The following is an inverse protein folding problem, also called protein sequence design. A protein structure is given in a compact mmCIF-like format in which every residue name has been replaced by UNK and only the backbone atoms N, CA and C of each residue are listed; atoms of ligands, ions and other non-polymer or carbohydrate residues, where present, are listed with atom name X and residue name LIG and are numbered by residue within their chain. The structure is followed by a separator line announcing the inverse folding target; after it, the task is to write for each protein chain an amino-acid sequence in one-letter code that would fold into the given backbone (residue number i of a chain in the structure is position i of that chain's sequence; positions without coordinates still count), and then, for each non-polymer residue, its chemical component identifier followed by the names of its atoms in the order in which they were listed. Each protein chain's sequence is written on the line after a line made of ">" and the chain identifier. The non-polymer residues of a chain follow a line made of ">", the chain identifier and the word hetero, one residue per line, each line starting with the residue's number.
data_IF_852336727807
#
_entry.id   IF_852336727807
#
_cell.length_a   1.000
_cell.length_b   1.000
_cell.length_c   1.000
_cell.angle_alpha   90.00
_cell.angle_beta   90.00
_cell.angle_gamma   90.00
#
_symmetry.space_group_name_H-M   'P 1'
#
loop_
_entity.id
_entity.type
_entity.pdbx_description
1 polymer ?
#
# COMPACT_ATOMS: atom_id res chain seq x y z
N UNK A 1 16.47 -18.81 4.37
CA UNK A 1 16.01 -17.83 3.92
C UNK A 1 16.12 -16.38 4.77
N UNK A 2 16.75 -15.52 4.75
CA UNK A 2 16.97 -14.21 5.42
C UNK A 2 15.38 -12.67 4.77
N UNK A 3 14.59 -12.92 4.80
CA UNK A 3 13.78 -11.40 4.13
C UNK A 3 14.42 -10.10 4.68
N UNK A 4 14.65 -9.13 4.47
CA UNK A 4 14.93 -7.83 5.34
C UNK A 4 14.00 -6.70 4.47
N UNK A 5 13.15 -6.66 5.31
CA UNK A 5 12.30 -5.16 4.65
C UNK A 5 12.55 -3.70 4.44
N UNK A 6 13.20 -2.90 3.42
CA UNK A 6 13.66 -1.68 3.27
C UNK A 6 15.07 -1.72 3.94
N UNK A 7 15.74 -2.25 3.03
CA UNK A 7 16.75 -2.48 3.11
C UNK A 7 17.96 -2.16 2.52
N UNK A 8 17.47 -1.54 1.13
CA UNK A 8 18.16 -1.47 0.02
C UNK A 8 20.04 -0.14 0.76
N UNK A 9 19.20 0.81 1.52
CA UNK A 9 20.39 1.46 2.12
C UNK A 9 21.25 0.95 2.92
N UNK A 10 20.83 -0.47 4.01
CA UNK A 10 21.84 -0.70 4.72
C UNK A 10 23.14 -1.33 3.94
N UNK A 11 23.97 -1.13 4.41
CA UNK A 11 25.22 -1.36 4.01
C UNK A 11 26.20 -2.40 4.64
N UNK A 12 25.90 -2.41 6.16
CA UNK A 12 26.69 -3.41 6.63
C UNK A 12 25.78 -5.08 6.88
N UNK A 13 24.88 -5.00 6.03
CA UNK A 13 24.75 -6.49 5.61
C UNK A 13 25.02 -6.74 4.38
N UNK A 14 25.24 -8.10 3.52
CA UNK A 14 25.54 -8.45 2.82
C UNK A 14 23.94 -8.84 2.22
N UNK A 15 23.99 -8.76 1.64
CA UNK A 15 22.60 -9.20 0.50
C UNK A 15 22.44 -9.59 -0.97
N UNK A 16 22.09 -11.15 -1.58
CA UNK A 16 22.69 -12.09 -2.16
C UNK A 16 21.88 -11.64 -3.49
N UNK A 17 20.51 -10.75 -2.66
CA UNK A 17 19.15 -10.58 -4.41
C UNK A 17 18.99 -8.99 -3.39
N UNK A 18 18.23 -8.19 -4.33
CA UNK A 18 17.95 -7.34 -3.73
C UNK A 18 16.86 -6.80 -4.84
N UNK A 19 15.33 -6.81 -4.10
CA UNK A 19 13.86 -6.74 -4.86
C UNK A 19 13.80 -4.85 -4.72
N UNK A 20 13.70 -4.26 -6.08
CA UNK A 20 13.00 -2.81 -5.78
C UNK A 20 11.74 -2.81 -6.13
N UNK A 21 11.02 -2.37 -5.58
CA UNK A 21 9.39 -2.04 -5.74
C UNK A 21 9.12 -0.91 -6.10
N UNK A 22 8.69 -0.64 -7.43
CA UNK A 22 7.90 0.71 -8.27
C UNK A 22 6.48 0.30 -7.81
N UNK A 23 5.68 1.45 -7.42
CA UNK A 23 4.35 1.64 -7.50
C UNK A 23 4.19 2.93 -8.05
N UNK A 24 3.51 2.94 -9.17
CA UNK A 24 3.25 3.88 -10.67
C UNK A 24 2.51 5.38 -9.96
N UNK A 25 1.43 4.48 -9.01
CA UNK A 25 1.18 5.41 -8.48
C UNK A 25 1.63 7.10 -7.65
N UNK A 26 2.81 6.56 -6.62
CA UNK A 26 3.84 7.60 -6.15
C UNK A 26 4.99 7.56 -6.65
N UNK A 27 5.47 6.74 -8.01
CA UNK A 27 6.63 6.73 -8.61
C UNK A 27 7.78 7.41 -8.10
N UNK A 28 8.71 8.24 -8.67
CA UNK A 28 9.82 9.02 -7.75
C UNK A 28 9.82 9.83 -7.17
N UNK A 29 8.29 10.94 -7.24
CA UNK A 29 7.97 12.09 -6.83
C UNK A 29 8.48 13.20 -8.07
N UNK A 30 9.30 13.99 -7.01
CA UNK A 30 9.98 14.93 -7.81
C UNK A 30 11.79 14.33 -8.66
N UNK A 31 11.86 13.12 -7.88
CA UNK A 31 13.16 12.98 -8.56
C UNK A 31 14.29 12.97 -7.32
N UNK A 32 13.87 14.09 -6.61
CA UNK A 32 15.23 15.10 -5.53
C UNK A 32 15.13 14.12 -4.60
N UNK A 33 16.77 14.04 -3.92
CA UNK A 33 16.93 13.37 -2.48
C UNK A 33 16.41 13.87 -1.48
N UNK A 34 16.13 13.74 -0.29
CA UNK A 34 15.89 13.99 1.00
C UNK A 34 16.93 14.98 1.16
N UNK A 35 16.49 16.08 2.03
CA UNK A 35 15.19 16.55 2.27
C UNK A 35 14.16 17.74 1.02
N UNK A 36 14.92 17.74 0.02
CA UNK A 36 14.19 18.15 -1.01
C UNK A 36 13.32 17.45 -1.73
N UNK A 37 13.42 16.02 -1.65
CA UNK A 37 12.41 15.26 -2.36
C UNK A 37 12.00 14.13 -1.60
N UNK A 38 11.42 12.49 -1.69
CA UNK A 38 11.18 11.85 -1.37
C UNK A 38 12.10 10.72 -0.99
N UNK A 39 13.38 10.72 -2.32
CA UNK A 39 14.32 9.73 -2.31
C UNK A 39 15.24 9.93 -1.26
N UNK A 40 15.54 8.48 -0.62
CA UNK A 40 17.00 8.35 -0.04
C UNK A 40 18.07 7.98 -0.56
N UNK A 41 17.84 7.68 -1.74
CA UNK A 41 19.63 7.85 -3.27
C UNK A 41 18.98 8.54 -4.39
N UNK A 42 19.61 7.83 -5.20
CA UNK A 42 19.52 8.54 -6.80
C UNK A 42 18.95 7.03 -7.57
N UNK A 43 17.92 7.31 -8.42
CA UNK A 43 16.92 5.99 -8.62
C UNK A 43 17.85 5.15 -9.57
N UNK A 44 19.28 5.70 -10.25
CA UNK A 44 20.26 5.29 -10.79
C UNK A 44 20.77 4.12 -9.81
N UNK A 45 21.21 4.96 -8.39
CA UNK A 45 22.13 4.45 -8.12
C UNK A 45 21.44 2.98 -7.45
N UNK A 46 19.57 3.09 -7.05
CA UNK A 46 19.05 2.38 -6.76
C UNK A 46 19.09 0.70 -7.49
N UNK A 47 18.74 1.12 -9.01
CA UNK A 47 18.37 0.81 -10.29
C UNK A 47 19.96 -0.25 -10.07
N UNK A 48 21.20 0.01 -10.09
CA UNK A 48 22.39 -0.73 -10.05
C UNK A 48 22.33 -1.62 -9.39
N UNK A 49 21.76 -1.22 -7.69
CA UNK A 49 21.90 -2.31 -6.87
C UNK A 49 21.19 -3.48 -6.79
N UNK A 50 19.78 -3.31 -7.47
CA UNK A 50 18.50 -4.57 -7.57
C UNK A 50 18.61 -5.36 -8.87
N UNK A 51 18.56 -6.54 -8.45
CA UNK A 51 18.23 -7.67 -9.64
C UNK A 51 17.25 -7.89 -9.93
N UNK A 52 16.15 -7.63 -9.11
CA UNK A 52 14.66 -7.70 -10.06
C UNK A 52 13.68 -6.88 -9.32
N UNK A 53 13.04 -6.54 -9.77
CA UNK A 53 12.12 -5.12 -10.04
C UNK A 53 10.12 -5.71 -9.97
N UNK A 54 10.19 -5.13 -9.12
CA UNK A 54 8.44 -5.51 -8.77
C UNK A 54 7.76 -4.25 -9.28
N UNK A 55 6.71 -4.47 -10.30
CA UNK A 55 6.28 -3.07 -10.91
C UNK A 55 4.69 -3.63 -10.09
N UNK A 56 4.27 -2.25 -9.11
CA UNK A 56 2.84 -2.67 -8.80
C UNK A 56 1.66 -1.61 -9.78
N UNK A 57 0.80 -2.37 -10.34
CA UNK A 57 -0.02 -1.97 -11.01
C UNK A 57 0.38 -0.97 -11.99
N UNK A 58 1.29 -1.18 -13.10
CA UNK A 58 1.94 -1.05 -14.02
C UNK A 58 2.87 -2.13 -14.87
N UNK A 59 3.05 -1.85 -16.12
CA UNK A 59 4.12 -2.37 -16.97
C UNK A 59 5.26 -1.98 -17.09
N UNK A 60 5.28 -0.77 -16.81
CA UNK A 60 6.34 0.73 -17.61
C UNK A 60 6.62 0.84 -16.23
N UNK A 61 8.11 1.32 -16.11
CA UNK A 61 9.27 1.89 -15.35
C UNK A 61 9.92 2.02 -16.55
N UNK A 62 9.86 3.85 -17.20
CA UNK A 62 10.78 4.43 -17.97
C UNK A 62 12.41 4.52 -17.54
N UNK A 63 12.40 4.35 -16.14
CA UNK A 63 14.19 4.28 -15.75
C UNK A 63 14.74 2.68 -15.57
N UNK A 64 14.24 1.62 -16.36
CA UNK A 64 14.27 0.66 -16.50
C UNK A 64 14.18 0.35 -17.70
N UNK A 65 15.34 -0.97 -18.56
CA UNK A 65 15.34 -1.41 -20.02
C UNK A 65 15.22 -2.73 -19.83
N UNK A 66 14.86 -3.53 -21.16
CA UNK A 66 14.65 -4.50 -21.46
C UNK A 66 15.38 -5.82 -20.65
N UNK A 67 16.56 -5.54 -20.12
CA UNK A 67 17.45 -6.26 -19.45
C UNK A 67 17.99 -6.27 -18.17
N UNK A 68 16.58 -5.53 -17.77
CA UNK A 68 16.16 -5.88 -16.64
C UNK A 68 15.01 -7.11 -15.98
N UNK A 69 14.90 -7.84 -15.13
CA UNK A 69 13.87 -8.46 -14.66
C UNK A 69 12.77 -7.85 -13.85
N UNK A 70 11.67 -7.62 -14.67
CA UNK A 70 10.05 -6.84 -14.35
C UNK A 70 9.29 -8.08 -13.77
N UNK A 71 8.91 -7.71 -12.97
CA UNK A 71 7.76 -8.70 -12.01
C UNK A 71 6.52 -7.92 -11.81
N UNK A 72 5.34 -8.03 -12.50
CA UNK A 72 4.31 -7.46 -12.30
C UNK A 72 3.45 -7.79 -11.53
N UNK A 73 2.78 -7.00 -10.69
CA UNK A 73 2.05 -6.94 -9.25
C UNK A 73 0.77 -6.04 -9.39
N UNK A 74 -0.16 -6.87 -9.30
CA UNK A 74 -1.43 -6.05 -9.24
C UNK A 74 -2.04 -5.63 -7.71
N UNK A 75 -1.98 -4.95 -7.24
CA UNK A 75 -2.93 -4.39 -5.94
C UNK A 75 -4.32 -4.61 -6.07
N UNK A 76 -4.84 -5.63 -5.00
CA UNK A 76 -6.22 -5.79 -5.30
C UNK A 76 -7.03 -5.52 -3.90
N UNK A 77 -7.93 -4.79 -3.95
CA UNK A 77 -8.72 -5.11 -1.94
C UNK A 77 -10.06 -6.00 -2.62
N UNK A 78 -10.25 -6.77 -1.48
CA UNK A 78 -11.12 -7.77 -0.95
C UNK A 78 -12.37 -7.08 -0.35
N UNK A 79 -13.29 -6.96 -1.25
CA UNK A 79 -15.05 -6.37 -0.11
C UNK A 79 -15.82 -7.27 0.08
N UNK A 80 -16.07 -7.37 1.54
CA UNK A 80 -17.06 -7.96 1.93
C UNK A 80 -18.31 -7.61 0.90
N UNK A 81 -19.06 -8.54 0.43
CA UNK A 81 -20.06 -8.58 -0.51
C UNK A 81 -21.05 -7.68 0.43
N UNK A 82 -21.47 -7.52 1.79
CA UNK A 82 -22.09 -6.99 2.57
C UNK A 82 -22.18 -5.40 2.37
N UNK A 83 -20.65 -4.91 2.08
CA UNK A 83 -20.56 -3.44 2.08
C UNK A 83 -21.12 -2.45 0.61
N UNK A 84 -21.28 -3.84 -0.20
CA UNK A 84 -21.58 -2.86 -1.57
C UNK A 84 -22.58 -2.44 -1.84
N UNK A 85 -23.80 -3.00 -0.84
CA UNK A 85 -25.21 -2.68 -0.65
C UNK A 85 -25.28 -1.75 0.30
N UNK A 86 -24.50 -1.04 1.13
CA UNK A 86 -24.41 -0.20 2.28
C UNK A 86 -23.39 1.23 1.81
N UNK A 87 -24.47 2.13 2.46
CA UNK A 87 -23.64 4.08 2.70
C UNK A 87 -22.41 3.34 3.66
N UNK A 88 -21.64 3.58 2.89
CA UNK A 88 -20.21 3.64 3.93
C UNK A 88 -19.40 5.19 4.22
N UNK A 89 -18.91 4.71 5.54
CA UNK A 89 -17.58 5.97 5.80
C UNK A 89 -16.22 5.87 6.08
N UNK A 90 -15.47 5.87 4.98
CA UNK A 90 -14.07 5.32 4.84
C UNK A 90 -13.37 6.03 5.49
N UNK A 91 -12.20 5.52 6.56
CA UNK A 91 -11.12 6.27 7.21
C UNK A 91 -9.61 5.84 7.20
N UNK A 92 -8.76 6.42 6.76
CA UNK A 92 -7.33 6.29 6.72
C UNK A 92 -6.20 6.94 7.17
N UNK A 93 -5.36 6.52 7.62
CA UNK A 93 -4.35 7.52 8.46
C UNK A 93 -2.92 6.26 7.55
N UNK A 94 -2.78 6.31 6.58
CA UNK A 94 -1.82 6.08 5.62
C UNK A 94 -0.97 6.85 5.27
N UNK A 95 0.45 6.76 4.49
CA UNK A 95 1.38 7.86 4.18
C UNK A 95 0.56 8.31 2.62
N UNK A 96 -0.27 7.66 2.13
CA UNK A 96 -0.66 8.08 1.21
C UNK A 96 -2.38 7.41 0.86
N UNK A 97 -3.62 8.25 1.50
CA UNK A 97 -4.52 8.20 2.12
C UNK A 97 -5.45 7.92 1.02
N UNK A 98 -4.91 9.15 -0.07
CA UNK A 98 -6.04 9.06 -1.64
C UNK A 98 -5.79 7.65 -2.46
N UNK A 99 -5.09 7.13 -2.36
CA UNK A 99 -5.01 5.33 -3.29
C UNK A 99 -6.09 4.29 -2.87
N UNK A 100 -6.20 4.57 -1.45
CA UNK A 100 -7.18 4.11 -0.72
C UNK A 100 -8.49 4.44 -1.13
N UNK A 101 -9.39 5.58 -1.03
CA UNK A 101 -10.01 5.87 -1.19
C UNK A 101 -10.71 5.87 -2.75
N UNK A 102 -9.42 6.10 -3.70
CA UNK A 102 -9.62 5.98 -4.79
C UNK A 102 -9.81 4.73 -5.62
N UNK A 103 -9.98 3.93 -4.95
CA UNK A 103 -9.91 2.11 -4.88
C UNK A 103 -10.95 1.75 -4.33
N UNK A 104 -11.52 2.15 -3.35
CA UNK A 104 -12.57 2.10 -3.07
C UNK A 104 -13.80 2.54 -4.03
N UNK A 105 -13.60 3.88 -4.35
CA UNK A 105 -14.51 4.49 -5.71
C UNK A 105 -14.30 3.17 -7.07
N UNK A 106 -13.17 3.51 -7.50
CA UNK A 106 -13.30 2.49 -8.55
C UNK A 106 -13.61 0.66 -8.66
N UNK A 107 -13.93 0.42 -7.26
CA UNK A 107 -14.78 -0.64 -6.96
C UNK A 107 -16.42 -0.50 -6.82
N UNK A 108 -16.90 0.97 -7.56
CA UNK A 108 -17.96 1.20 -7.15
C UNK A 108 -18.81 1.09 -5.91
N UNK A 109 -18.14 1.34 -4.85
CA UNK A 109 -18.89 1.56 -3.41
C UNK A 109 -18.96 2.81 -3.03
N UNK A 110 -20.64 2.70 -2.27
CA UNK A 110 -21.11 4.05 -2.19
C UNK A 110 -20.63 4.28 -0.89
N UNK A 111 -19.83 5.05 -1.01
CA UNK A 111 -19.02 6.10 -0.39
C UNK A 111 -19.21 7.56 0.31
N UNK A 112 -20.39 8.04 1.35
CA UNK A 112 -20.60 8.81 1.69
C UNK A 112 -20.27 10.10 2.20
N UNK A 113 -19.08 9.82 2.87
CA UNK A 113 -18.29 10.34 3.90
C UNK A 113 -15.88 9.41 3.46
N UNK A 114 -15.35 10.23 3.28
CA UNK A 114 -13.87 9.72 3.11
C UNK A 114 -13.12 10.73 4.68
N UNK A 115 -12.60 9.99 5.42
CA UNK A 115 -12.10 10.91 6.71
C UNK A 115 -10.29 10.49 6.33
N UNK A 116 -9.46 11.73 6.15
CA UNK A 116 -8.02 11.21 5.99
C UNK A 116 -7.51 11.76 7.69
N UNK A 117 -6.53 10.94 7.83
CA UNK A 117 -5.77 11.09 9.51
C UNK A 117 -4.01 11.12 8.72
N UNK A 118 -3.26 11.74 9.83
CA UNK A 118 -2.05 11.43 9.40
C UNK A 118 -1.93 10.20 9.15
N UNK A 119 -0.18 9.79 8.81
CA UNK A 119 0.18 8.41 8.69
C UNK A 119 0.49 8.29 10.08
N UNK A 120 0.47 6.64 10.09
CA UNK A 120 0.79 6.03 11.70
C UNK A 120 -0.10 6.81 12.97
N UNK A 121 -1.22 7.10 12.38
CA UNK A 121 -2.20 7.62 13.22
C UNK A 121 -2.64 6.65 14.89
N UNK A 122 -2.63 7.13 15.66
CA UNK A 122 -3.45 6.58 16.53
C UNK A 122 -4.07 6.70 17.31
N UNK A 123 -5.41 5.82 16.95
CA UNK A 123 -7.11 6.60 17.10
C UNK A 123 -7.18 6.45 18.42
N UNK A 124 -8.02 7.92 18.92
CA UNK A 124 -7.97 8.21 20.31
C UNK A 124 -9.66 7.56 20.31
N UNK A 125 -9.96 7.05 21.22
CA UNK A 125 -11.69 6.79 21.51
C UNK A 125 -12.33 8.23 21.07
N UNK A 126 -12.04 9.37 21.32
CA UNK A 126 -13.12 10.40 20.91
C UNK A 126 -12.70 10.48 19.24
N UNK A 127 -11.69 10.09 18.55
CA UNK A 127 -11.80 10.05 17.19
C UNK A 127 -12.66 8.77 16.31
N UNK A 128 -12.68 7.70 17.36
CA UNK A 128 -13.74 6.69 16.41
C UNK A 128 -15.24 7.12 17.08
N UNK A 129 -15.60 7.66 18.13
CA UNK A 129 -16.37 7.98 19.03
C UNK A 129 -17.59 8.91 17.94
N UNK A 130 -16.69 9.94 17.51
CA UNK A 130 -16.83 11.21 16.03
C UNK A 130 -17.06 10.38 14.87
N UNK A 131 -16.39 8.99 14.32
CA UNK A 131 -16.88 8.58 13.29
C UNK A 131 -18.07 7.44 13.09
N UNK A 132 -18.54 6.87 14.23
CA UNK A 132 -19.48 6.16 14.63
C UNK A 132 -20.64 7.06 14.52
N UNK A 133 -20.77 8.34 15.15
CA UNK A 133 -21.62 9.15 15.56
C UNK A 133 -21.98 10.05 13.72
N UNK A 134 -20.68 9.78 13.33
CA UNK A 134 -21.53 10.79 11.82
C UNK A 134 -21.89 9.47 10.52
N UNK A 135 -21.35 8.31 11.23
CA UNK A 135 -21.90 6.92 10.47
C UNK A 135 -23.53 6.71 10.86
N UNK A 136 -23.77 6.61 12.00
CA UNK A 136 -24.97 6.55 12.43
C UNK A 136 -25.73 7.68 11.91
N UNK A 137 -25.52 9.10 12.29
CA UNK A 137 -26.43 10.62 11.39
C UNK A 137 -26.47 9.51 9.89
N UNK A 138 -25.71 9.13 9.17
CA UNK A 138 -25.73 8.56 7.34
C UNK A 138 -26.40 7.14 7.71
N UNK A 139 -26.84 7.07 8.75
CA UNK A 139 -27.57 5.44 8.21
C UNK A 139 -26.28 4.74 7.37
N UNK A 140 -24.70 4.88 8.15
CA UNK A 140 -23.51 4.08 7.22
C UNK A 140 -22.60 3.56 7.75
N UNK A 141 -22.15 2.32 7.24
CA UNK A 141 -21.15 1.62 7.67
C UNK A 141 -19.63 2.13 7.88
N UNK A 142 -19.12 2.29 9.10
CA UNK A 142 -17.67 2.20 8.81
C UNK A 142 -16.54 1.51 8.68
N UNK A 143 -15.32 1.48 7.89
CA UNK A 143 -14.75 0.84 6.88
C UNK A 143 -13.21 1.36 7.10
N UNK A 144 -12.18 0.50 7.31
CA UNK A 144 -10.75 1.27 7.77
C UNK A 144 -10.12 0.11 6.75
N UNK A 145 -8.49 0.47 6.72
CA UNK A 145 -7.57 -0.41 6.52
C UNK A 145 -7.36 -1.48 7.41
N UNK A 146 -6.57 -2.53 7.44
CA UNK A 146 -6.29 -3.72 7.88
C UNK A 146 -5.18 -2.88 9.16
N UNK A 147 -4.22 -2.09 8.60
CA UNK A 147 -3.02 -0.97 9.35
C UNK A 147 -3.33 -0.46 10.26
N UNK A 148 -4.79 0.19 9.47
CA UNK A 148 -5.03 1.51 10.67
C UNK A 148 -6.56 0.37 11.84
N UNK A 149 -7.17 -0.50 11.13
CA UNK A 149 -7.67 -1.07 12.26
C UNK A 149 -7.13 -1.87 13.71
N UNK A 150 -5.96 -2.26 13.76
CA UNK A 150 -4.98 -3.09 14.63
C UNK A 150 -4.67 -1.46 15.64
N UNK A 151 -4.97 -0.41 14.81
CA UNK A 151 -4.53 0.88 16.04
C UNK A 151 -5.92 1.60 16.49
N UNK A 152 -7.25 1.22 15.91
CA UNK A 152 -8.18 1.27 16.59
C UNK A 152 -8.24 0.78 18.20
N UNK A 153 -8.80 1.21 19.35
CA UNK A 153 -9.15 0.76 20.62
C UNK A 153 -10.12 -0.12 20.33
N UNK A 154 -9.50 -1.53 21.55
CA UNK A 154 -10.43 -3.08 21.13
C UNK A 154 -11.76 -2.94 20.90
N UNK A 155 -12.30 -1.97 22.07
CA UNK A 155 -13.84 -1.78 22.39
C UNK A 155 -14.54 -1.32 21.27
N UNK A 156 -14.02 -0.96 20.11
CA UNK A 156 -14.62 -0.59 18.63
C UNK A 156 -14.12 -1.09 17.21
N UNK A 157 -13.17 -2.12 17.41
CA UNK A 157 -12.35 -3.14 16.93
C UNK A 157 -14.11 -3.74 15.73
N UNK A 158 -14.83 -4.19 16.48
CA UNK A 158 -16.35 -4.83 15.87
C UNK A 158 -16.96 -4.10 15.55
N UNK A 159 -16.90 -3.15 15.90
CA UNK A 159 -18.19 -1.71 14.69
C UNK A 159 -17.47 -1.03 13.80
N UNK A 160 -16.21 -1.48 13.13
CA UNK A 160 -15.52 -0.79 12.31
C UNK A 160 -15.27 -2.09 11.05
N UNK A 161 -15.64 -2.00 10.06
CA UNK A 161 -15.70 -3.04 8.94
C UNK A 161 -14.01 -2.57 8.10
N UNK A 162 -13.60 -3.82 8.07
CA UNK A 162 -12.03 -4.15 7.43
C UNK A 162 -12.27 -4.47 5.79
N UNK A 163 -11.24 -3.62 5.06
CA UNK A 163 -11.33 -3.44 3.68
C UNK A 163 -9.07 -4.32 3.51
N UNK A 164 -9.57 -5.55 3.44
CA UNK A 164 -7.87 -6.41 3.04
C UNK A 164 -7.99 -5.72 1.60
N UNK A 165 -6.20 -5.82 1.43
CA UNK A 165 -5.71 -5.73 0.41
C UNK A 165 -4.96 -6.68 0.35
N UNK A 166 -4.31 -7.12 -1.16
CA UNK A 166 -3.13 -7.90 -1.45
C UNK A 166 -2.83 -7.65 -2.50
N UNK A 167 -1.63 -8.11 -2.75
CA UNK A 167 -0.30 -7.99 -4.12
C UNK A 167 -0.95 -9.32 -4.54
N UNK A 168 -1.54 -9.33 -5.68
CA UNK A 168 -1.54 -10.27 -6.44
C UNK A 168 -0.50 -10.64 -7.85
N UNK A 169 0.10 -11.91 -7.93
CA UNK A 169 0.98 -12.13 -9.64
C UNK A 169 0.38 -12.60 -10.35
N UNK A 170 0.55 -12.55 -11.67
CA UNK A 170 -0.12 -13.34 -12.64
C UNK A 170 0.91 -14.25 -13.14
N UNK A 171 1.96 -14.01 -12.65
CA UNK A 171 3.56 -15.16 -12.93
C UNK A 171 4.31 -15.45 -12.12
N UNK A 172 3.39 -16.17 -11.19
CA UNK A 172 4.53 -16.39 -10.08
C UNK A 172 5.67 -17.47 -10.54
N UNK A 173 5.94 -18.52 -11.36
CA UNK A 173 6.62 -19.31 -11.56
C UNK A 173 7.93 -18.57 -12.28
N UNK A 174 7.69 -17.41 -12.75
CA UNK A 174 8.71 -16.55 -13.61
C UNK A 174 9.99 -16.00 -12.20
N UNK A 175 8.85 -15.89 -11.62
CA UNK A 175 9.61 -15.05 -10.24
C UNK A 175 10.19 -15.86 -9.31
N UNK A 176 9.68 -16.95 -9.19
CA UNK A 176 10.41 -18.33 -8.72
C UNK A 176 11.69 -18.58 -9.06
N UNK A 177 11.92 -19.01 -10.84
CA UNK A 177 12.86 -19.51 -11.06
C UNK A 177 13.88 -18.31 -10.87
N UNK A 178 13.91 -16.49 -11.28
CA UNK A 178 14.77 -15.98 -11.59
C UNK A 178 15.22 -15.57 -9.64
N UNK A 179 14.71 -15.91 -8.78
CA UNK A 179 15.08 -15.77 -7.44
C UNK A 179 16.11 -17.08 -7.18
N UNK A 180 16.11 -17.86 -8.00
CA UNK A 180 16.67 -19.30 -7.55
C UNK A 180 18.13 -19.21 -8.32
N UNK A 181 17.84 -18.07 -9.12
CA UNK A 181 19.76 -18.01 -9.60
C UNK A 181 20.69 -17.42 -8.45
N UNK A 182 20.17 -16.71 -7.33
CA UNK A 182 20.78 -16.15 -6.55
C UNK A 182 20.84 -16.52 -5.17
N UNK A 183 20.08 -17.67 -4.98
CA UNK A 183 20.16 -18.97 -3.67
C UNK A 183 20.88 -20.05 -3.96
#
# INVERSE_FOLDING_TARGET
>A
ILVLDDALQSYNVYKNISIYVYDSIQSFGNRLLVPSGPLRESVKNAIRKSQIFFLINTEVCNDLNDSHFKHILKYKIEINPEFKEKKLIAFAGLGFNKKFFDQLKSENLNLVLTKEFPDHHQYTVDDIFLLLDQANKNDAFLITTEKDHVRIPDEFKSSVGIIHGEIVSDNNLGFTTEIEKYI
#
